data_IF_382278223864
#
_entry.id   IF_382278223864
#
_cell.length_a   1.000
_cell.length_b   1.000
_cell.length_c   1.000
_cell.angle_alpha   90.00
_cell.angle_beta   90.00
_cell.angle_gamma   90.00
#
_symmetry.space_group_name_H-M   'P 1'
#
loop_
_entity.id
_entity.type
_entity.pdbx_description
1 polymer ?
#
# COMPACT_ATOMS: atom_id res chain seq x y z
N UNK A 1 -8.35 19.93 5.64
CA UNK A 1 -7.54 20.02 4.47
C UNK A 1 -7.12 18.51 4.97
N UNK A 2 -7.60 17.19 3.40
CA UNK A 2 -6.81 16.35 3.30
C UNK A 2 -5.66 16.54 2.58
N UNK A 3 -4.88 15.76 2.75
CA UNK A 3 -3.07 16.10 2.17
C UNK A 3 -2.98 15.14 0.73
N UNK A 4 -2.83 15.59 -0.62
CA UNK A 4 -2.80 14.48 -1.50
C UNK A 4 -2.09 13.00 -1.06
N UNK A 5 -1.17 13.69 -0.09
CA UNK A 5 -0.09 12.39 0.54
C UNK A 5 -0.80 11.51 1.80
N UNK A 6 -2.34 12.08 2.45
CA UNK A 6 -2.96 11.49 3.27
C UNK A 6 -3.99 10.79 2.39
N UNK A 7 -4.18 11.30 1.34
CA UNK A 7 -4.86 10.44 0.35
C UNK A 7 -4.57 9.04 -0.30
N UNK A 8 -3.36 9.29 -0.64
CA UNK A 8 -2.26 8.01 -1.46
C UNK A 8 -2.37 7.29 -0.29
N UNK A 9 -1.74 7.64 0.98
CA UNK A 9 -1.65 6.25 2.33
C UNK A 9 -2.76 5.66 2.91
N UNK A 10 -3.82 6.73 2.76
CA UNK A 10 -5.41 6.02 2.66
C UNK A 10 -5.90 4.83 1.97
N UNK A 11 -5.22 5.56 0.62
CA UNK A 11 -5.79 4.30 -0.40
C UNK A 11 -4.79 2.60 -0.52
N UNK A 12 -3.89 3.00 -0.13
CA UNK A 12 -2.77 1.85 -0.18
C UNK A 12 -3.30 1.15 0.69
N UNK A 13 -3.41 1.56 2.00
CA UNK A 13 -3.63 1.13 3.33
C UNK A 13 -4.91 0.21 3.01
N UNK A 14 -6.33 1.19 2.14
CA UNK A 14 -7.25 0.21 2.20
C UNK A 14 -7.04 -1.08 1.09
N UNK A 15 -6.48 -0.81 0.08
CA UNK A 15 -6.01 -1.77 -0.89
C UNK A 15 -5.22 -3.06 0.15
N UNK A 16 -4.14 -2.30 0.84
CA UNK A 16 -3.89 -3.75 1.67
C UNK A 16 -4.24 -4.68 2.60
N UNK A 17 -5.69 -3.84 3.83
CA UNK A 17 -6.33 -4.75 4.13
C UNK A 17 -7.11 -5.81 3.03
N UNK A 18 -7.55 -4.92 1.80
CA UNK A 18 -8.53 -5.80 0.79
C UNK A 18 -7.55 -7.43 0.52
N UNK A 19 -6.68 -6.56 -0.24
CA UNK A 19 -5.16 -7.87 -0.40
C UNK A 19 -5.46 -9.26 0.55
N UNK A 20 -5.16 -8.28 2.14
CA UNK A 20 -5.08 -9.47 3.08
C UNK A 20 -5.98 -10.34 3.47
N UNK A 21 -7.23 -9.55 3.25
CA UNK A 21 -8.65 -10.58 3.15
C UNK A 21 -8.77 -11.38 2.25
N UNK A 22 -8.42 -11.04 1.09
CA UNK A 22 -8.61 -12.31 -0.03
C UNK A 22 -7.67 -13.08 -0.15
N UNK A 23 -6.17 -12.67 0.30
CA UNK A 23 -4.84 -13.78 0.60
C UNK A 23 -5.41 -14.53 1.64
N UNK A 24 -6.02 -14.39 2.72
CA UNK A 24 -6.84 -15.25 3.79
C UNK A 24 -7.80 -16.33 3.26
N UNK A 25 -8.45 -15.66 2.61
CA UNK A 25 -9.93 -16.37 2.26
C UNK A 25 -9.84 -17.48 1.31
N UNK A 26 -8.90 -17.21 0.50
CA UNK A 26 -8.68 -18.03 -0.79
C UNK A 26 -7.44 -18.79 -1.24
N UNK A 27 -6.20 -18.31 -0.63
CA UNK A 27 -5.34 -18.91 -0.13
C UNK A 27 -4.77 -19.38 1.22
N UNK A 28 -3.96 -20.57 0.90
CA UNK A 28 -3.11 -21.13 2.65
C UNK A 28 -1.81 -20.47 2.13
N UNK A 29 -1.49 -19.37 1.83
CA UNK A 29 -0.06 -18.80 1.95
C UNK A 29 0.73 -19.26 3.07
N UNK A 30 1.89 -19.37 3.27
CA UNK A 30 2.61 -19.05 4.44
C UNK A 30 2.45 -17.66 4.64
N UNK A 31 2.62 -17.48 6.58
CA UNK A 31 2.25 -16.30 7.08
C UNK A 31 3.79 -15.65 6.32
N UNK A 32 5.00 -15.48 6.46
CA UNK A 32 5.94 -14.72 5.66
C UNK A 32 5.36 -14.28 4.61
N UNK A 33 4.78 -14.78 3.52
CA UNK A 33 4.72 -14.28 2.18
C UNK A 33 3.53 -12.95 2.32
N UNK A 34 2.19 -13.63 3.20
CA UNK A 34 1.54 -12.75 3.24
C UNK A 34 2.00 -11.37 4.29
N UNK A 35 2.79 -11.27 4.79
CA UNK A 35 3.50 -10.35 5.74
C UNK A 35 4.41 -9.67 4.46
N UNK A 36 5.00 -10.06 3.50
CA UNK A 36 5.61 -9.92 2.59
C UNK A 36 5.49 -8.65 1.81
N UNK A 37 4.07 -9.59 1.62
CA UNK A 37 3.04 -8.72 0.48
C UNK A 37 2.52 -7.39 1.12
N UNK A 38 2.05 -7.44 2.42
CA UNK A 38 1.15 -6.44 3.45
C UNK A 38 2.07 -5.54 3.43
N UNK A 39 4.01 -5.74 3.76
CA UNK A 39 4.76 -4.49 3.62
C UNK A 39 5.15 -3.67 2.42
N UNK A 40 4.86 -4.54 1.04
CA UNK A 40 5.46 -4.42 0.00
C UNK A 40 3.86 -3.24 -0.59
N UNK A 41 2.73 -3.73 -0.26
CA UNK A 41 1.32 -2.92 -0.58
C UNK A 41 1.21 -2.08 -0.04
N UNK A 42 1.32 -2.36 2.01
CA UNK A 42 1.42 -1.26 2.55
C UNK A 42 2.10 -0.09 3.13
N UNK A 43 3.35 -0.18 2.61
CA UNK A 43 4.55 0.56 3.03
C UNK A 43 5.54 1.30 1.82
N UNK A 44 6.13 0.01 0.96
CA UNK A 44 6.24 0.41 0.11
C UNK A 44 5.94 0.93 -1.14
N UNK A 45 4.83 0.76 -1.41
CA UNK A 45 4.28 1.25 -2.56
C UNK A 45 3.72 2.87 -2.20
N UNK A 46 2.86 3.24 -1.35
CA UNK A 46 2.53 4.28 -0.93
C UNK A 46 3.45 5.35 -0.85
N UNK A 47 5.11 4.89 -0.33
CA UNK A 47 5.92 5.89 -0.13
C UNK A 47 7.05 6.22 -1.29
N UNK A 48 6.99 5.18 -2.34
CA UNK A 48 7.42 5.28 -3.45
C UNK A 48 6.80 6.10 -4.31
N UNK A 49 5.61 6.06 -4.44
CA UNK A 49 4.32 6.95 -4.64
C UNK A 49 4.37 7.99 -4.53
N UNK A 50 4.22 8.46 -3.67
CA UNK A 50 4.65 9.99 -3.07
C UNK A 50 5.71 10.46 -3.24
N UNK A 51 6.68 9.86 -2.96
CA UNK A 51 8.09 9.84 -3.54
C UNK A 51 8.24 10.53 -4.88
N UNK A 52 7.38 10.33 -5.97
CA UNK A 52 7.40 9.96 -7.59
C UNK A 52 6.45 11.15 -7.58
N UNK A 53 5.35 11.74 -7.04
CA UNK A 53 4.05 12.33 -7.01
C UNK A 53 5.08 13.59 -6.53
N UNK A 54 5.54 13.42 -5.34
CA UNK A 54 6.58 14.76 -5.06
C UNK A 54 7.36 15.71 -6.07
N UNK A 55 8.28 14.59 -6.87
CA UNK A 55 8.84 15.08 -8.15
C UNK A 55 8.66 15.90 -8.84
N UNK A 56 7.07 15.23 -9.54
CA UNK A 56 6.42 15.77 -10.44
C UNK A 56 5.85 17.08 -10.36
N UNK A 57 5.22 17.34 -8.74
CA UNK A 57 5.37 18.65 -8.33
C UNK A 57 6.11 19.82 -8.35
N UNK A 58 7.24 19.32 -8.60
CA UNK A 58 8.83 20.20 -8.51
C UNK A 58 8.92 21.01 -10.02
N UNK A 59 8.84 20.04 -10.71
CA UNK A 59 8.73 20.86 -11.99
C UNK A 59 7.99 21.30 -12.99
#
# INVERSE_FOLDING_TARGET
MVSRENTVIAGCLAFAILLALTLDTYTSLPFSLVMGALLLFGVVVPTATNEYLDRQSTD
#
